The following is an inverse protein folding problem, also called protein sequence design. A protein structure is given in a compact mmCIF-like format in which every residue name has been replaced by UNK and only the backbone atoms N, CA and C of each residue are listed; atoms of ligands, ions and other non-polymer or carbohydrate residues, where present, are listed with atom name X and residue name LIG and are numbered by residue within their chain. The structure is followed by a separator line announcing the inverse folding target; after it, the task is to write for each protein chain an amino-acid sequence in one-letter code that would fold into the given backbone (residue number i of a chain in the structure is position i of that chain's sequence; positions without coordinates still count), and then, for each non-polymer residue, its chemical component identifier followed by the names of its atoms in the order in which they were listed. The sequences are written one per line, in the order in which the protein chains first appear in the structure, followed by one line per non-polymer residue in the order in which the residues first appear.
data_IF_814506033383
#
_entry.id   IF_814506033383
#
_cell.length_a   1.000
_cell.length_b   1.000
_cell.length_c   1.000
_cell.angle_alpha   90.00
_cell.angle_beta   90.00
_cell.angle_gamma   90.00
#
_symmetry.space_group_name_H-M   'P 1'
#
loop_
_entity.id
_entity.type
_entity.pdbx_description
1 polymer ?
#
# COMPACT_ATOMS: atom_id res chain seq x y z
N UNK A 1 -13.19 -6.26 3.48
CA UNK A 1 -13.71 -5.94 2.45
C UNK A 1 -13.31 -6.48 1.24
N UNK A 2 -13.82 -7.56 0.62
CA UNK A 2 -14.36 -8.57 0.15
C UNK A 2 -13.07 -9.05 -0.95
N UNK A 3 -12.90 -7.37 -1.78
CA UNK A 3 -12.10 -7.25 -2.98
C UNK A 3 -11.00 -7.08 -2.73
N UNK A 4 -10.35 -6.38 -1.37
CA UNK A 4 -8.97 -6.70 -1.00
C UNK A 4 -8.61 -7.91 -0.85
N UNK A 5 -9.51 -8.72 0.21
CA UNK A 5 -8.81 -10.05 0.07
C UNK A 5 -8.69 -10.58 -0.66
N UNK A 6 -9.53 -11.00 -1.81
CA UNK A 6 -9.33 -11.79 -3.10
C UNK A 6 -8.31 -11.45 -3.77
N UNK A 7 -8.01 -9.86 -3.91
CA UNK A 7 -6.89 -9.31 -4.80
C UNK A 7 -5.78 -10.15 -4.09
N UNK A 8 -5.69 -9.86 -2.63
CA UNK A 8 -3.91 -10.13 -1.75
C UNK A 8 -4.49 -12.17 -1.89
N UNK A 9 -4.86 -12.36 -2.00
CA UNK A 9 -5.02 -14.04 -2.11
C UNK A 9 -4.56 -14.60 -3.43
N UNK A 10 -5.54 -13.79 -4.36
CA UNK A 10 -4.86 -13.83 -5.81
C UNK A 10 -3.47 -13.91 -6.17
N UNK A 11 -2.61 -13.10 -5.35
CA UNK A 11 -1.57 -12.61 -6.72
C UNK A 11 -0.50 -11.73 -5.35
N UNK A 12 -0.35 -12.22 -3.99
CA UNK A 12 0.69 -12.57 -3.19
C UNK A 12 0.59 -13.38 -2.36
N UNK A 13 1.71 -13.56 -1.40
CA UNK A 13 2.50 -14.79 -0.34
C UNK A 13 2.02 -14.01 0.67
N UNK A 14 1.08 -13.01 1.08
CA UNK A 14 1.02 -12.66 2.56
C UNK A 14 -0.07 -13.75 3.11
N UNK A 15 -0.05 -13.81 4.22
CA UNK A 15 -0.88 -14.72 5.30
C UNK A 15 -1.67 -13.91 6.04
N UNK A 16 -2.76 -14.49 6.24
CA UNK A 16 -4.01 -14.07 7.01
C UNK A 16 -3.80 -13.55 7.92
N UNK A 17 -2.96 -13.24 8.98
CA UNK A 17 -2.20 -13.16 9.91
C UNK A 17 -1.72 -11.01 9.41
N UNK A 18 -1.01 -11.68 8.08
CA UNK A 18 -0.44 -9.99 7.47
C UNK A 18 -2.08 -9.10 7.12
N UNK A 19 -3.27 -10.01 6.72
CA UNK A 19 -4.55 -9.38 6.13
C UNK A 19 -5.02 -8.63 7.01
N UNK A 20 -5.40 -9.65 8.29
CA UNK A 20 -5.60 -8.69 9.50
C UNK A 20 -4.78 -7.51 9.97
N UNK A 21 -3.76 -7.24 10.22
CA UNK A 21 -2.99 -6.04 10.06
C UNK A 21 -3.32 -5.19 9.32
N UNK A 22 -3.27 -5.32 7.78
CA UNK A 22 -3.49 -4.55 7.10
C UNK A 22 -4.90 -4.21 7.21
N UNK A 23 -6.08 -4.93 7.27
CA UNK A 23 -7.46 -4.55 7.75
C UNK A 23 -7.28 -3.61 8.79
N UNK A 24 -6.34 -3.27 9.96
CA UNK A 24 -6.94 -2.61 10.73
C UNK A 24 -6.14 -1.34 10.51
N UNK A 25 -4.91 -1.66 9.60
CA UNK A 25 -4.36 0.18 8.80
C UNK A 25 -4.84 0.37 7.92
N UNK A 26 -5.99 -0.35 7.48
CA UNK A 26 -7.44 0.74 6.48
C UNK A 26 -8.37 1.22 7.42
N UNK A 27 -8.55 1.01 8.70
CA UNK A 27 -9.40 0.82 9.20
C UNK A 27 -9.81 2.32 9.41
N UNK A 28 -8.88 3.18 9.64
CA UNK A 28 -9.13 4.86 10.18
C UNK A 28 -8.14 5.55 9.00
N UNK A 29 -7.45 4.91 8.20
CA UNK A 29 -6.07 5.64 7.11
C UNK A 29 -6.90 7.13 6.69
N UNK A 30 -8.53 7.06 6.96
CA UNK A 30 -8.83 8.11 6.02
C UNK A 30 -8.60 9.59 7.11
N UNK A 31 -8.00 9.57 8.32
CA UNK A 31 -7.48 10.90 9.21
C UNK A 31 -5.48 11.03 8.60
N UNK A 32 -5.33 9.78 8.27
CA UNK A 32 -3.67 9.80 7.80
C UNK A 32 -3.96 10.75 6.33
N UNK A 33 -4.77 10.45 5.58
CA UNK A 33 -4.78 10.87 4.10
C UNK A 33 -5.46 12.44 4.34
N UNK A 34 -5.83 12.88 5.05
CA UNK A 34 -7.16 13.98 5.27
C UNK A 34 -5.98 15.24 5.95
N UNK A 35 -4.95 14.52 7.11
CA UNK A 35 -3.81 15.64 7.61
C UNK A 35 -2.60 15.47 6.57
N UNK A 36 -2.66 14.79 5.81
CA UNK A 36 -1.23 14.92 4.90
C UNK A 36 -1.94 15.59 3.44
N UNK A 37 -3.38 15.92 3.70
CA UNK A 37 -3.75 16.45 2.23
C UNK A 37 -3.27 15.51 1.02
N UNK A 38 -3.21 14.52 1.03
CA UNK A 38 -2.39 13.26 -0.15
C UNK A 38 -3.30 11.84 0.11
N UNK A 39 -3.47 11.87 -1.17
CA UNK A 39 -4.09 10.48 -2.30
C UNK A 39 -2.74 9.66 -1.36
N UNK A 40 -3.28 8.40 -0.62
CA UNK A 40 -2.49 7.16 -0.21
C UNK A 40 -3.16 5.77 -0.96
N UNK A 41 -2.11 5.40 -1.39
CA UNK A 41 -2.05 3.73 -2.26
C UNK A 41 -1.29 2.75 -1.44
N UNK A 42 -1.62 1.89 -1.02
CA UNK A 42 -1.69 0.60 -0.60
C UNK A 42 -0.67 -0.20 -1.68
N UNK A 43 0.39 -0.74 -1.41
CA UNK A 43 0.78 -1.36 -2.25
C UNK A 43 1.32 -2.64 -1.24
N UNK A 44 1.15 -3.97 -1.98
CA UNK A 44 1.48 -5.28 -1.33
C UNK A 44 2.62 -5.66 -2.24
N UNK A 45 3.58 -6.26 -2.20
CA UNK A 45 4.91 -6.94 -3.07
C UNK A 45 3.61 -8.68 -3.51
N UNK A 46 3.73 -8.72 -4.98
CA UNK A 46 3.09 -10.08 -5.73
C UNK A 46 4.19 -10.65 -5.03
N UNK A 47 3.51 -11.88 -5.70
CA UNK A 47 4.00 -13.48 -5.30
C UNK A 47 5.37 -13.34 -5.76
N UNK A 48 6.47 -13.93 -5.37
CA UNK A 48 8.30 -14.33 -5.55
C UNK A 48 8.68 -12.43 -5.62
N UNK A 49 7.82 -11.39 -5.10
CA UNK A 49 8.84 -10.22 -4.71
C UNK A 49 8.94 -9.43 -6.06
N UNK A 50 8.76 -9.72 -7.25
CA UNK A 50 8.90 -9.09 -8.73
C UNK A 50 8.51 -7.65 -8.61
N UNK A 51 7.57 -7.21 -8.15
CA UNK A 51 6.79 -5.97 -8.10
C UNK A 51 6.22 -6.02 -7.02
N UNK A 52 5.08 -4.78 -7.01
CA UNK A 52 3.80 -4.83 -6.35
C UNK A 52 2.59 -4.27 -6.92
N UNK A 53 1.53 -4.61 -6.34
CA UNK A 53 0.17 -4.22 -6.63
C UNK A 53 -0.22 -3.60 -5.65
N UNK A 54 -1.14 -2.34 -6.08
CA UNK A 54 -2.09 -1.46 -5.39
C UNK A 54 -3.16 -2.47 -4.88
N UNK A 55 -3.68 -2.79 -3.52
CA UNK A 55 -4.46 -3.04 -3.03
C UNK A 55 -6.02 -2.28 -2.26
N UNK A 56 -5.45 -1.03 -2.12
CA UNK A 56 -6.16 0.04 -1.60
C UNK A 56 -5.75 0.96 -1.69
N UNK A 57 -6.82 2.24 -2.26
CA UNK A 57 -6.53 3.37 -2.28
C UNK A 57 -7.23 4.42 -0.90
N UNK A 58 -6.70 5.00 -0.76
CA UNK A 58 -8.06 6.10 0.48
C UNK A 58 -7.67 7.71 -0.40
N UNK A 59 -8.52 8.60 -0.87
CA UNK A 59 -8.65 9.96 -1.34
C UNK A 59 -8.52 11.15 0.08
N UNK A 60 -7.92 12.31 0.15
CA UNK A 60 -8.28 13.20 1.05
C UNK A 60 -9.41 13.60 1.18
N UNK A 61 -9.96 14.06 1.64
CA UNK A 61 -11.68 14.84 2.15
C UNK A 61 -11.38 16.28 2.10
N UNK A 62 -9.99 16.42 1.93
CA UNK A 62 -9.70 18.20 2.88
C UNK A 62 -8.78 18.72 1.13
N UNK A 63 -8.56 18.26 0.58
CA UNK A 63 -7.71 18.66 -0.78
C UNK A 63 -8.02 17.89 -2.18
N UNK A 64 -7.93 18.57 -3.30
CA UNK A 64 -8.41 17.83 -4.51
C UNK A 64 -7.17 16.50 -4.96
N UNK A 65 -7.98 15.38 -5.42
CA UNK A 65 -7.20 13.96 -5.49
C UNK A 65 -6.00 14.52 -6.46
N UNK A 66 -4.60 14.07 -6.17
CA UNK A 66 -3.80 13.94 -7.68
C UNK A 66 -4.27 12.76 -8.44
N UNK A 67 -4.37 11.36 -7.81
CA UNK A 67 -5.12 10.55 -8.40
C UNK A 67 -6.20 10.32 -8.89
N UNK A 68 -6.76 10.47 -9.77
CA UNK A 68 -8.18 10.23 -10.30
C UNK A 68 -8.84 9.04 -10.69
N UNK A 69 -7.19 8.22 -11.07
CA UNK A 69 -7.54 6.80 -11.75
C UNK A 69 -8.14 6.16 -10.99
N UNK A 70 -8.31 4.72 -11.67
CA UNK A 70 -8.86 3.63 -10.07
C UNK A 70 -7.41 2.93 -10.10
N UNK A 71 -6.79 2.76 -8.92
CA UNK A 71 -5.28 2.43 -8.65
C UNK A 71 -5.91 1.14 -8.27
N UNK A 72 -7.00 0.30 -7.54
CA UNK A 72 -6.80 -0.69 -7.20
C UNK A 72 -6.70 -2.02 -8.08
N UNK A 73 -5.85 -2.53 -7.89
CA UNK A 73 -5.32 -4.17 -8.70
C UNK A 73 -4.58 -3.43 -9.67
N UNK A 74 -4.13 -2.36 -9.54
CA UNK A 74 -2.81 -1.72 -10.73
C UNK A 74 -1.71 -2.61 -10.36
N UNK A 75 -0.67 -3.01 -11.41
CA UNK A 75 0.64 -3.33 -11.24
C UNK A 75 1.42 -1.93 -10.95
N UNK A 76 2.39 -1.95 -10.48
CA UNK A 76 3.60 -0.29 -10.29
C UNK A 76 4.47 -0.48 -11.11
N UNK A 77 4.21 1.13 -11.77
CA UNK A 77 5.26 0.84 -12.91
C UNK A 77 6.67 1.15 -12.83
N UNK A 78 7.63 0.69 -13.18
CA UNK A 78 8.82 1.18 -12.97
C UNK A 78 9.67 2.11 -12.06
N UNK A 79 9.38 2.99 -12.33
CA UNK A 79 9.46 4.16 -11.15
C UNK A 79 9.13 4.19 -10.03
N UNK A 80 7.60 3.99 -9.75
CA UNK A 80 6.72 3.35 -8.62
C UNK A 80 7.39 2.23 -8.01
N UNK A 81 7.82 1.19 -8.83
CA UNK A 81 8.41 -0.50 -8.15
C UNK A 81 9.82 0.45 -7.66
N UNK A 82 10.72 1.12 -7.96
CA UNK A 82 12.05 1.97 -7.61
C UNK A 82 12.22 2.27 -6.21
N UNK A 83 10.71 3.76 -5.90
CA UNK A 83 10.49 4.08 -5.00
C UNK A 83 10.00 3.22 -3.96
N UNK A 84 9.14 2.24 -3.82
CA UNK A 84 8.31 1.19 -3.25
C UNK A 84 9.44 0.46 -2.48
N UNK A 85 10.37 -0.14 -3.86
CA UNK A 85 10.92 -1.69 -3.53
C UNK A 85 12.24 -0.99 -2.58
N UNK A 86 12.43 0.45 -2.21
CA UNK A 86 13.45 1.55 -1.60
C UNK A 86 13.20 1.57 -0.10
N UNK A 87 11.84 1.73 -0.17
CA UNK A 87 10.97 2.09 1.09
C UNK A 87 10.72 0.35 2.16
N UNK A 88 10.38 -0.63 0.83
CA UNK A 88 10.54 -2.24 1.76
C UNK A 88 11.56 -2.62 1.85
N UNK A 89 12.90 -2.14 1.42
CA UNK A 89 14.20 -2.81 1.45
C UNK A 89 14.91 -1.96 3.15
N UNK A 90 14.83 -0.60 3.29
CA UNK A 90 15.03 -0.01 4.30
C UNK A 90 13.96 -0.51 5.48
N UNK A 91 12.86 -0.78 5.12
CA UNK A 91 12.02 -0.76 6.29
C UNK A 91 11.46 0.14 7.43
N UNK A 92 11.65 1.67 6.59
CA UNK A 92 11.41 2.77 7.26
C UNK A 92 10.60 3.96 5.73
N UNK A 93 10.98 4.80 5.91
CA UNK A 93 9.96 5.81 5.33
C UNK A 93 11.32 6.22 4.11
N UNK A 94 11.27 6.47 3.11
CA UNK A 94 12.02 7.08 1.96
C UNK A 94 11.31 8.42 1.26
N UNK A 95 11.70 9.11 1.22
CA UNK A 95 11.70 10.35 0.55
C UNK A 95 10.29 10.97 1.54
N UNK A 96 9.36 11.96 0.82
CA UNK A 96 7.76 12.28 1.50
C UNK A 96 6.87 11.60 0.66
N UNK A 97 6.82 9.83 0.33
CA UNK A 97 6.44 9.41 -0.35
C UNK A 97 6.05 8.00 -0.24
N UNK A 98 6.74 7.53 0.72
CA UNK A 98 6.90 6.06 0.81
C UNK A 98 7.04 5.58 2.10
N UNK A 99 6.43 5.02 2.86
CA UNK A 99 6.73 4.43 3.90
C UNK A 99 6.06 3.27 4.43
N UNK A 100 7.34 2.34 4.56
CA UNK A 100 7.08 1.03 4.38
C UNK A 100 6.28 0.58 5.86
N UNK A 101 5.28 -0.40 5.69
CA UNK A 101 4.55 -1.14 6.93
C UNK A 101 5.15 -2.60 7.12
N UNK A 102 5.44 -2.38 8.43
CA UNK A 102 6.62 -3.71 9.11
C UNK A 102 5.57 -4.21 10.16
N UNK A 103 5.87 -5.65 10.06
CA UNK A 103 5.25 -6.99 10.61
C UNK A 103 6.13 -7.93 10.86
N UNK A 104 6.43 -8.45 12.55
CA UNK A 104 7.17 -9.51 12.88
C UNK A 104 8.78 -9.50 11.76
N UNK A 105 9.01 -8.03 11.53
CA UNK A 105 10.17 -7.79 10.84
C UNK A 105 10.77 -7.58 9.40
N UNK A 106 9.37 -8.23 8.90
CA UNK A 106 9.44 -7.50 7.73
C UNK A 106 8.42 -6.61 6.97
N UNK A 107 8.81 -6.42 5.73
CA UNK A 107 7.52 -5.47 5.29
C UNK A 107 6.84 -6.12 4.67
N UNK A 108 5.05 -5.78 4.86
CA UNK A 108 4.32 -6.71 4.35
C UNK A 108 3.31 -5.61 3.27
N UNK A 109 3.28 -4.13 3.72
CA UNK A 109 2.82 -3.20 2.59
C UNK A 109 3.53 -1.81 2.51
N UNK A 110 3.30 -0.92 1.41
CA UNK A 110 3.71 0.05 1.32
C UNK A 110 2.68 1.27 1.25
N UNK A 111 3.02 2.31 1.77
CA UNK A 111 2.08 3.51 1.90
C UNK A 111 2.93 4.78 1.22
#
# INVERSE_FOLDING_TARGET
MPALDALVRSRTDLTTADLESLHLLLGEWQLVADLSFADLVLWVPTRGGSGFVAVAHVRPTTAATALPGDQIGREADRDEVAEVARAAGSGGIVGQRAIAVQRAGRTIAVI
#
